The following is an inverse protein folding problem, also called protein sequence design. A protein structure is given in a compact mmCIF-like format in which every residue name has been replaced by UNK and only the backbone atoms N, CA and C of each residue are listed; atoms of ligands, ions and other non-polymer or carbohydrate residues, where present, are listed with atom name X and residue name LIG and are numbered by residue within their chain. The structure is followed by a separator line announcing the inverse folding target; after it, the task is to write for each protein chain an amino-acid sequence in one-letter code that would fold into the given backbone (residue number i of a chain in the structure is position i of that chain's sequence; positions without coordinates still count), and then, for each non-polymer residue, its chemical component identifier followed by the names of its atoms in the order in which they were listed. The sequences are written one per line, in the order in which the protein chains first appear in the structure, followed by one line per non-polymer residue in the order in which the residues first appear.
data_IF_584505086001
#
_entry.id   IF_584505086001
#
_cell.length_a   1.000
_cell.length_b   1.000
_cell.length_c   1.000
_cell.angle_alpha   90.00
_cell.angle_beta   90.00
_cell.angle_gamma   90.00
#
_symmetry.space_group_name_H-M   'P 1'
#
loop_
_entity.id
_entity.type
_entity.pdbx_description
1 polymer ?
#
# COMPACT_ATOMS: atom_id res chain seq x y z
N UNK A 1 -3.18 29.58 -43.22
CA UNK A 1 -2.44 28.22 -43.02
C UNK A 1 -3.23 26.78 -43.76
N UNK A 2 -2.44 26.60 -44.60
CA UNK A 2 -2.67 25.33 -45.72
C UNK A 2 -2.74 24.12 -45.12
N UNK A 3 -3.51 23.23 -45.58
CA UNK A 3 -3.88 22.11 -44.78
C UNK A 3 -2.63 20.71 -44.69
N UNK A 4 -1.49 21.25 -45.74
CA UNK A 4 -0.52 20.48 -45.37
C UNK A 4 0.31 21.02 -44.11
N UNK A 5 0.20 22.29 -42.93
CA UNK A 5 0.84 22.55 -42.13
C UNK A 5 -0.04 21.74 -40.93
N UNK A 6 -1.01 21.51 -41.19
CA UNK A 6 -1.31 20.76 -40.17
C UNK A 6 -1.60 19.42 -40.10
N UNK A 7 -1.05 18.60 -41.16
CA UNK A 7 -0.47 17.31 -40.76
C UNK A 7 0.61 17.01 -40.98
N UNK A 8 1.92 17.55 -40.84
CA UNK A 8 3.14 17.93 -40.36
C UNK A 8 3.17 17.99 -38.58
N UNK A 9 2.47 18.87 -38.31
CA UNK A 9 2.16 19.44 -36.68
C UNK A 9 1.66 18.27 -36.64
N UNK A 10 0.32 17.60 -36.34
CA UNK A 10 -0.39 16.00 -36.12
C UNK A 10 1.03 15.43 -35.65
N UNK A 11 1.76 15.09 -36.88
CA UNK A 11 2.68 13.84 -36.56
C UNK A 11 3.70 14.37 -35.58
N UNK A 12 4.25 15.38 -35.48
CA UNK A 12 4.87 15.69 -34.75
C UNK A 12 4.27 15.88 -33.33
N UNK A 13 3.11 17.01 -32.96
CA UNK A 13 2.20 17.01 -32.02
C UNK A 13 2.02 15.45 -31.33
N UNK A 14 1.90 14.06 -31.98
CA UNK A 14 1.06 13.05 -31.70
C UNK A 14 2.36 11.82 -31.03
N UNK A 15 3.61 12.43 -31.58
CA UNK A 15 5.01 12.35 -30.69
C UNK A 15 5.12 12.86 -29.43
N UNK A 16 4.64 14.15 -29.65
CA UNK A 16 5.14 14.66 -28.22
C UNK A 16 4.04 14.56 -27.55
N UNK A 17 3.21 14.06 -27.93
CA UNK A 17 1.37 14.36 -27.02
C UNK A 17 2.01 12.72 -25.75
N UNK A 18 2.46 11.50 -26.79
CA UNK A 18 3.03 10.66 -25.68
C UNK A 18 4.08 10.94 -25.05
N UNK A 19 4.75 11.77 -25.12
CA UNK A 19 5.91 11.70 -23.88
C UNK A 19 5.57 12.54 -22.69
N UNK A 20 4.57 12.15 -22.25
CA UNK A 20 4.58 13.09 -20.76
C UNK A 20 5.32 12.57 -19.99
N UNK A 21 6.13 13.56 -19.71
CA UNK A 21 6.67 14.96 -18.58
C UNK A 21 7.52 15.61 -18.79
N UNK A 22 7.71 16.61 -17.90
CA UNK A 22 7.73 18.17 -18.36
C UNK A 22 9.47 18.49 -18.33
N UNK A 23 10.06 17.50 -18.33
CA UNK A 23 11.68 17.84 -18.14
C UNK A 23 12.47 17.52 -19.36
N UNK A 24 11.96 16.61 -20.60
CA UNK A 24 12.71 16.32 -21.47
C UNK A 24 12.57 16.64 -22.50
N UNK A 25 11.55 17.60 -22.55
CA UNK A 25 10.79 18.42 -24.16
C UNK A 25 11.96 19.60 -24.50
N UNK A 26 12.84 19.65 -24.15
CA UNK A 26 14.05 20.06 -24.57
C UNK A 26 14.79 20.19 -25.80
N UNK A 27 15.52 18.66 -25.41
CA UNK A 27 16.47 18.10 -26.31
C UNK A 27 15.45 17.80 -27.96
N UNK A 28 14.27 17.20 -27.47
CA UNK A 28 13.55 16.51 -28.73
C UNK A 28 13.21 17.46 -29.52
N UNK A 29 13.47 19.54 -29.07
CA UNK A 29 12.84 20.22 -29.86
C UNK A 29 14.00 20.69 -31.05
N UNK A 30 14.80 20.61 -30.92
CA UNK A 30 16.17 21.19 -31.86
C UNK A 30 16.61 20.12 -32.17
N UNK A 31 16.89 18.66 -32.43
CA UNK A 31 16.75 17.87 -33.22
C UNK A 31 15.57 17.58 -34.72
N UNK A 32 14.32 17.76 -34.12
CA UNK A 32 13.24 18.03 -34.99
C UNK A 32 13.32 18.75 -36.08
N UNK A 33 13.99 19.91 -36.11
CA UNK A 33 14.01 21.03 -37.06
C UNK A 33 14.62 20.68 -38.47
N UNK A 34 15.46 19.59 -38.58
CA UNK A 34 16.38 19.34 -39.59
C UNK A 34 15.55 18.48 -40.37
N UNK A 35 14.57 17.65 -39.94
CA UNK A 35 14.00 16.56 -40.93
C UNK A 35 12.61 17.08 -41.90
N UNK A 36 12.09 18.27 -41.62
CA UNK A 36 10.81 19.42 -42.56
C UNK A 36 11.24 19.80 -43.59
N UNK A 37 12.62 19.76 -43.88
CA UNK A 37 12.26 20.45 -45.06
C UNK A 37 12.65 19.74 -46.22
N UNK A 38 13.43 18.66 -46.01
CA UNK A 38 13.29 17.41 -46.97
C UNK A 38 12.12 16.30 -46.93
N UNK A 39 10.96 16.54 -46.30
CA UNK A 39 9.76 15.89 -46.94
C UNK A 39 8.96 16.76 -48.26
N UNK A 40 8.90 17.94 -47.74
CA UNK A 40 8.63 18.50 -48.58
C UNK A 40 8.58 19.12 -50.55
N UNK A 41 9.76 18.43 -50.62
CA UNK A 41 10.37 18.19 -52.32
C UNK A 41 10.12 16.43 -53.16
N UNK A 42 9.47 15.95 -52.14
CA UNK A 42 9.31 14.69 -52.64
C UNK A 42 7.67 14.25 -53.49
N UNK A 43 7.93 13.40 -54.43
CA UNK A 43 6.75 13.36 -55.37
C UNK A 43 5.66 13.13 -54.41
N UNK A 44 4.24 12.80 -54.57
CA UNK A 44 3.13 13.31 -54.02
C UNK A 44 2.27 11.59 -53.84
N UNK A 45 3.02 10.71 -54.91
CA UNK A 45 2.49 9.57 -54.37
C UNK A 45 3.37 9.19 -53.42
N UNK A 46 4.48 9.15 -52.84
CA UNK A 46 5.72 8.70 -52.15
C UNK A 46 5.03 9.72 -50.80
N UNK A 47 5.05 10.48 -50.83
CA UNK A 47 4.33 11.46 -49.29
C UNK A 47 3.06 10.70 -48.76
N UNK A 48 1.72 10.39 -49.94
CA UNK A 48 1.17 9.35 -49.23
C UNK A 48 1.48 8.23 -48.87
N UNK A 49 2.35 7.70 -49.45
CA UNK A 49 2.71 5.81 -48.92
C UNK A 49 3.66 6.18 -47.82
N UNK A 50 4.93 7.22 -47.70
CA UNK A 50 5.02 8.09 -46.33
C UNK A 50 4.51 7.77 -44.85
N UNK A 51 3.13 8.45 -45.51
CA UNK A 51 2.34 9.07 -43.95
C UNK A 51 1.73 8.05 -43.56
N UNK A 52 0.92 6.61 -44.71
CA UNK A 52 0.53 5.27 -44.38
C UNK A 52 1.22 4.63 -43.29
N UNK A 53 2.63 4.63 -43.79
CA UNK A 53 3.74 3.97 -43.13
C UNK A 53 4.27 4.36 -41.69
N UNK A 54 3.90 5.79 -41.49
CA UNK A 54 4.43 6.62 -40.27
C UNK A 54 3.07 6.23 -39.46
N UNK A 55 1.49 6.55 -40.15
CA UNK A 55 0.49 6.32 -39.02
C UNK A 55 0.74 4.96 -38.98
N UNK A 56 0.93 3.91 -39.30
CA UNK A 56 0.60 2.32 -38.98
C UNK A 56 1.79 1.54 -38.14
N UNK A 57 3.05 2.55 -38.04
CA UNK A 57 4.13 2.05 -37.41
C UNK A 57 4.14 2.72 -35.81
N UNK A 58 3.19 3.62 -36.04
CA UNK A 58 3.10 5.01 -34.41
C UNK A 58 1.90 3.80 -33.72
N UNK A 59 0.93 3.64 -34.90
CA UNK A 59 -0.14 2.84 -34.14
C UNK A 59 0.01 1.16 -33.33
N UNK A 60 1.20 0.88 -33.75
CA UNK A 60 1.84 -0.55 -33.64
C UNK A 60 2.37 -0.09 -32.15
N UNK A 61 3.42 0.87 -32.28
CA UNK A 61 4.28 1.08 -31.23
C UNK A 61 3.44 1.55 -30.14
N UNK A 62 2.27 2.40 -30.48
CA UNK A 62 1.25 2.67 -29.38
C UNK A 62 1.00 1.53 -28.36
N UNK A 63 0.01 0.49 -29.28
CA UNK A 63 -0.34 -0.65 -28.73
C UNK A 63 0.62 -1.86 -27.86
N UNK A 64 1.84 -1.30 -28.27
CA UNK A 64 2.97 -2.37 -27.43
C UNK A 64 3.06 -1.60 -26.53
N UNK A 65 3.23 -0.01 -26.29
CA UNK A 65 3.44 0.55 -25.72
C UNK A 65 2.27 0.03 -24.34
N UNK A 66 0.96 0.07 -24.73
CA UNK A 66 -0.38 0.09 -23.60
C UNK A 66 -0.16 -1.39 -23.42
N UNK A 67 0.47 -2.46 -24.25
CA UNK A 67 0.64 -3.46 -23.92
C UNK A 67 1.27 -3.77 -22.78
N UNK A 68 2.57 -3.18 -22.46
CA UNK A 68 3.44 -3.10 -21.49
C UNK A 68 3.05 -2.56 -20.43
N UNK A 69 2.14 -1.40 -20.21
CA UNK A 69 2.02 -0.51 -19.04
C UNK A 69 0.99 -1.40 -18.26
N UNK A 70 0.21 -2.10 -19.28
CA UNK A 70 -1.41 -3.03 -18.73
C UNK A 70 -0.32 -4.16 -17.89
N UNK A 71 0.70 -4.72 -18.46
CA UNK A 71 1.44 -5.76 -17.73
C UNK A 71 1.96 -5.33 -16.54
N UNK A 72 3.15 -4.13 -16.48
CA UNK A 72 3.57 -3.68 -15.15
C UNK A 72 2.49 -3.02 -14.63
N UNK A 73 1.02 -2.02 -15.13
CA UNK A 73 -0.12 -2.22 -13.52
C UNK A 73 0.01 -3.36 -13.50
N UNK A 74 -0.40 -5.21 -13.84
CA UNK A 74 -0.88 -6.16 -13.10
C UNK A 74 -0.58 -7.03 -12.12
N UNK A 75 0.88 -6.26 -12.52
CA UNK A 75 2.39 -7.33 -11.80
C UNK A 75 2.38 -6.26 -10.59
N UNK A 76 2.75 -4.93 -10.34
CA UNK A 76 2.35 -3.92 -9.40
C UNK A 76 1.28 -4.05 -8.92
N UNK A 77 -0.22 -4.44 -9.38
CA UNK A 77 -1.21 -4.73 -8.56
C UNK A 77 -1.02 -5.77 -7.29
N UNK A 78 -0.21 -7.32 -8.26
CA UNK A 78 0.00 -8.15 -7.54
C UNK A 78 1.04 -8.20 -6.53
N UNK A 79 1.94 -7.20 -6.81
CA UNK A 79 2.90 -6.89 -5.66
C UNK A 79 2.78 -6.12 -4.58
N UNK A 80 1.52 -5.02 -4.73
CA UNK A 80 1.09 -4.29 -3.43
C UNK A 80 -0.18 -5.27 -2.95
N UNK A 81 -1.07 -6.44 -3.66
CA UNK A 81 -1.82 -7.32 -2.73
C UNK A 81 -1.01 -8.08 -1.88
N UNK A 82 0.36 -9.02 -2.33
CA UNK A 82 0.72 -9.62 -1.65
C UNK A 82 1.52 -8.96 -0.64
N UNK A 83 2.56 -7.53 -0.62
CA UNK A 83 2.62 -7.12 -0.03
C UNK A 83 1.68 -6.22 1.79
N UNK A 84 0.64 -6.12 1.05
CA UNK A 84 -0.95 -5.95 2.02
C UNK A 84 -1.22 -7.23 2.87
N UNK A 85 -0.78 -8.35 2.36
CA UNK A 85 -1.38 -9.74 2.98
C UNK A 85 0.04 -10.01 3.99
N UNK A 86 1.36 -9.37 3.41
CA UNK A 86 2.44 -9.98 4.55
C UNK A 86 1.94 -9.03 5.91
N UNK A 87 1.61 -7.55 5.51
CA UNK A 87 1.41 -6.35 6.40
C UNK A 87 0.35 -7.14 7.26
N UNK A 88 -0.64 -7.76 6.40
CA UNK A 88 -1.92 -8.10 7.54
C UNK A 88 -1.19 -9.39 8.75
N UNK A 89 -0.63 -10.34 7.90
CA UNK A 89 -0.13 -11.36 8.58
C UNK A 89 0.58 -11.00 9.83
N UNK A 90 1.87 -10.10 9.78
CA UNK A 90 2.63 -9.08 10.61
C UNK A 90 2.05 -8.81 11.68
N UNK A 91 0.70 -7.91 11.29
CA UNK A 91 0.10 -7.65 12.55
C UNK A 91 -0.91 -8.32 13.47
N UNK A 92 -1.68 -9.73 12.62
CA UNK A 92 -1.77 -10.52 13.49
C UNK A 92 -1.07 -11.14 14.46
N UNK A 93 0.12 -11.02 14.16
CA UNK A 93 1.23 -12.15 14.77
C UNK A 93 1.17 -11.19 15.52
N UNK A 94 1.72 -9.75 15.58
CA UNK A 94 2.22 -8.93 16.74
C UNK A 94 0.63 -8.95 17.75
N UNK A 95 0.06 -8.71 17.62
CA UNK A 95 -1.32 -8.56 18.27
C UNK A 95 -1.71 -10.05 18.87
N UNK A 96 -1.43 -11.19 18.20
CA UNK A 96 -1.48 -12.32 18.77
C UNK A 96 -0.82 -12.65 20.08
N UNK A 97 0.88 -12.26 19.38
CA UNK A 97 1.92 -12.49 20.54
C UNK A 97 1.26 -11.59 22.01
N UNK A 98 1.39 -10.00 21.62
CA UNK A 98 0.68 -9.11 22.91
C UNK A 98 -0.48 -10.13 23.91
N UNK A 99 -1.15 -10.73 22.78
CA UNK A 99 -2.72 -10.87 24.35
C UNK A 99 -2.00 -12.15 24.89
N UNK A 100 -1.25 -13.21 24.23
CA UNK A 100 -0.76 -14.37 24.84
C UNK A 100 0.14 -13.66 25.79
N UNK A 101 1.17 -12.86 25.72
CA UNK A 101 2.01 -12.59 27.07
C UNK A 101 1.34 -11.81 27.86
N UNK A 102 0.27 -10.82 27.62
CA UNK A 102 -0.24 -10.53 28.75
C UNK A 102 -1.69 -11.28 29.26
N UNK A 103 -2.64 -12.12 28.32
CA UNK A 103 -3.53 -12.35 28.85
C UNK A 103 -3.91 -14.12 28.35
N UNK A 104 -2.91 -14.52 27.71
CA UNK A 104 -2.88 -15.84 27.41
C UNK A 104 -3.49 -17.07 28.53
N UNK A 105 -3.56 -16.51 29.44
CA UNK A 105 -4.38 -17.66 30.65
C UNK A 105 -5.63 -17.84 30.93
N UNK A 106 -6.52 -16.51 30.11
CA UNK A 106 -7.22 -15.82 30.47
C UNK A 106 -8.59 -16.06 29.09
N UNK A 107 -9.71 -15.98 29.25
CA UNK A 107 -11.20 -16.72 28.70
C UNK A 107 -10.54 -15.78 26.93
N UNK A 108 -10.98 -16.86 26.02
CA UNK A 108 -11.34 -15.71 24.43
C UNK A 108 -11.95 -14.14 25.01
N UNK A 109 -13.11 -13.93 25.73
CA UNK A 109 -13.46 -12.68 26.55
C UNK A 109 -12.30 -11.57 26.92
N UNK A 110 -11.72 -12.23 27.37
CA UNK A 110 -10.69 -11.52 27.98
C UNK A 110 -9.17 -11.10 27.37
N UNK A 111 -9.04 -12.35 26.61
CA UNK A 111 -7.86 -12.07 25.61
C UNK A 111 -8.32 -11.24 24.56
N UNK A 112 -9.92 -11.14 24.14
CA UNK A 112 -10.36 -9.89 23.13
C UNK A 112 -10.17 -8.29 23.76
N UNK A 113 -10.67 -8.83 25.26
CA UNK A 113 -10.58 -7.25 26.00
C UNK A 113 -9.11 -6.83 26.00
N UNK A 114 -8.11 -7.46 26.54
CA UNK A 114 -6.81 -6.86 26.29
C UNK A 114 -6.43 -6.32 24.91
N UNK A 115 -6.83 -6.73 23.82
CA UNK A 115 -6.13 -6.60 22.16
C UNK A 115 -7.03 -5.18 22.15
N UNK A 116 -8.59 -5.37 22.31
CA UNK A 116 -9.80 -4.03 22.53
C UNK A 116 -8.87 -3.14 23.20
N UNK A 117 -7.89 -2.48 23.90
CA UNK A 117 -7.28 -1.84 25.02
C UNK A 117 -6.54 -1.09 23.77
N UNK A 118 -5.72 -1.91 23.29
CA UNK A 118 -3.99 -1.80 22.26
C UNK A 118 -5.41 -0.89 21.16
N UNK A 119 -6.26 -1.40 20.44
CA UNK A 119 -6.69 -0.58 19.26
C UNK A 119 -7.68 0.58 19.78
N UNK A 120 -8.30 0.45 21.13
CA UNK A 120 -9.03 1.81 21.60
C UNK A 120 -7.94 3.01 21.62
N UNK A 121 -6.51 2.30 21.95
CA UNK A 121 -5.38 3.67 22.27
C UNK A 121 -4.75 4.20 20.99
N UNK A 122 -4.82 3.19 19.69
CA UNK A 122 -4.39 3.15 18.38
C UNK A 122 -5.67 4.56 18.16
N UNK A 123 -6.45 4.46 18.57
CA UNK A 123 -8.12 4.97 17.80
C UNK A 123 -8.15 6.69 18.57
N UNK A 124 -7.00 6.92 20.15
CA UNK A 124 -7.38 7.85 20.92
C UNK A 124 -6.21 8.38 20.56
N UNK A 125 -6.57 9.73 20.34
CA UNK A 125 -5.38 10.67 20.01
C UNK A 125 -4.18 11.28 20.61
N UNK A 126 -4.38 10.55 22.40
CA UNK A 126 -3.29 10.77 23.14
C UNK A 126 -1.73 9.58 23.34
N UNK A 127 -2.56 8.44 22.09
CA UNK A 127 -1.58 7.33 22.19
C UNK A 127 -1.21 7.36 20.78
N UNK A 128 -0.15 6.73 20.00
CA UNK A 128 -0.11 6.31 19.31
C UNK A 128 -0.89 5.86 18.02
N UNK A 129 -0.34 6.07 16.41
CA UNK A 129 -1.26 5.69 15.88
C UNK A 129 -1.53 4.08 15.13
N UNK A 130 -0.55 3.56 15.72
CA UNK A 130 -0.31 2.08 14.94
C UNK A 130 -0.18 1.57 16.14
N UNK A 131 -0.03 -0.02 15.85
CA UNK A 131 -0.37 -0.94 17.01
C UNK A 131 1.39 -1.64 17.65
N UNK A 132 1.79 -1.09 16.59
CA UNK A 132 3.28 -1.65 16.82
C UNK A 132 3.75 -0.53 17.87
N UNK A 133 4.06 1.09 17.84
CA UNK A 133 3.85 2.12 18.26
C UNK A 133 3.48 1.86 19.93
N UNK A 134 2.12 1.55 20.14
CA UNK A 134 1.30 1.38 21.07
C UNK A 134 2.24 0.20 21.88
N UNK A 135 1.84 -1.02 21.42
CA UNK A 135 2.79 -1.68 22.07
C UNK A 135 4.13 -2.12 22.70
N UNK A 136 5.03 -1.36 21.97
CA UNK A 136 6.48 -1.06 22.45
C UNK A 136 6.59 0.13 23.21
N UNK A 137 5.37 1.22 23.47
CA UNK A 137 5.28 2.36 24.51
C UNK A 137 6.30 1.75 25.87
N UNK A 138 7.34 2.40 26.27
CA UNK A 138 8.09 2.18 27.75
C UNK A 138 7.32 1.83 28.27
N UNK A 139 7.15 0.85 29.65
CA UNK A 139 6.12 0.42 30.61
C UNK A 139 4.86 0.58 30.38
N UNK A 140 4.17 0.02 29.00
CA UNK A 140 2.61 -0.15 28.59
C UNK A 140 2.40 -1.64 28.62
N UNK A 141 3.74 -2.26 28.46
CA UNK A 141 3.36 -4.05 28.44
C UNK A 141 5.10 -4.77 29.31
N UNK A 142 4.71 -5.23 30.02
CA UNK A 142 5.60 -6.14 30.68
C UNK A 142 6.55 -6.74 30.13
N UNK A 143 6.17 -7.70 29.17
CA UNK A 143 6.74 -8.61 28.13
C UNK A 143 7.64 -7.84 27.32
N UNK A 144 7.63 -7.05 26.99
CA UNK A 144 8.06 -5.73 25.93
C UNK A 144 9.74 -5.53 26.69
N UNK A 145 9.91 -5.57 27.84
CA UNK A 145 10.69 -4.70 28.60
C UNK A 145 12.12 -6.09 28.99
N UNK A 146 11.41 -7.34 28.92
CA UNK A 146 12.04 -8.34 29.14
C UNK A 146 12.44 -9.10 27.96
N UNK A 147 12.13 -8.82 26.42
CA UNK A 147 12.08 -9.35 24.92
C UNK A 147 11.62 -10.72 25.07
N UNK A 148 11.04 -10.43 26.07
CA UNK A 148 9.65 -11.74 25.66
C UNK A 148 8.93 -11.91 24.75
N UNK A 149 7.74 -10.93 24.16
CA UNK A 149 7.34 -10.53 22.98
C UNK A 149 7.77 -10.72 21.49
N UNK A 150 9.27 -10.36 21.99
CA UNK A 150 9.85 -10.71 20.30
C UNK A 150 10.21 -12.30 20.66
N UNK A 151 10.59 -12.81 21.59
CA UNK A 151 10.57 -14.17 21.27
C UNK A 151 9.64 -15.02 21.03
N UNK A 152 8.27 -14.76 21.52
CA UNK A 152 6.77 -15.41 21.35
C UNK A 152 6.31 -15.24 19.73
N UNK A 153 6.76 -13.74 18.87
CA UNK A 153 6.41 -13.42 18.02
C UNK A 153 7.71 -13.94 16.74
N UNK A 154 8.64 -14.07 17.33
CA UNK A 154 9.74 -15.18 16.39
C UNK A 154 9.70 -16.31 16.02
N UNK A 155 9.13 -17.11 17.24
CA UNK A 155 8.81 -18.57 17.13
C UNK A 155 7.46 -18.77 17.12
N UNK A 156 6.61 -18.08 16.32
CA UNK A 156 5.28 -17.91 16.60
C UNK A 156 4.51 -19.12 18.11
N UNK A 157 5.27 -18.30 19.36
CA UNK A 157 4.69 -19.24 20.29
C UNK A 157 3.46 -18.80 20.87
N UNK A 158 3.10 -18.32 20.65
CA UNK A 158 1.71 -17.57 20.86
C UNK A 158 0.37 -18.92 20.45
N UNK A 159 -0.65 -19.02 21.38
CA UNK A 159 -1.41 -20.05 21.51
C UNK A 159 -2.65 -19.65 20.12
N UNK A 160 -3.26 -20.59 19.78
CA UNK A 160 -4.59 -20.43 18.43
C UNK A 160 -5.45 -19.38 19.20
N UNK A 161 -5.66 -19.68 20.16
CA UNK A 161 -6.78 -18.99 21.12
C UNK A 161 -6.30 -17.37 20.81
N UNK A 162 -5.12 -17.50 21.24
CA UNK A 162 -4.67 -15.61 21.03
C UNK A 162 -4.77 -15.24 19.20
N UNK A 163 -4.63 -16.12 18.84
CA UNK A 163 -4.62 -15.64 16.78
C UNK A 163 -5.51 -15.75 16.82
N UNK A 164 -6.70 -16.06 17.12
CA UNK A 164 -8.55 -16.18 16.90
C UNK A 164 -8.74 -14.84 17.36
N UNK A 165 -8.43 -14.29 19.05
CA UNK A 165 -8.38 -13.49 19.49
C UNK A 165 -8.42 -12.16 19.12
N UNK A 166 -6.95 -11.77 18.52
CA UNK A 166 -6.55 -11.08 17.75
C UNK A 166 -7.03 -10.59 16.37
N UNK A 167 -7.57 -12.28 15.59
CA UNK A 167 -8.21 -11.71 14.33
C UNK A 167 -9.85 -10.81 15.15
N UNK A 168 -10.35 -11.56 15.71
CA UNK A 168 -11.75 -10.86 16.16
C UNK A 168 -11.50 -9.03 16.54
N UNK A 169 -10.24 -9.10 17.64
CA UNK A 169 -10.00 -7.77 17.59
C UNK A 169 -9.78 -6.83 16.67
N UNK A 170 -9.03 -7.26 15.65
CA UNK A 170 -8.89 -6.50 14.28
C UNK A 170 -9.71 -6.43 13.61
N UNK A 171 -10.76 -7.15 13.00
CA UNK A 171 -12.13 -7.20 13.00
C UNK A 171 -14.07 -6.24 13.38
N UNK A 172 -13.11 -5.85 14.87
CA UNK A 172 -13.66 -4.91 15.69
C UNK A 172 -14.21 -5.28 16.65
N UNK A 173 -14.20 -6.70 17.08
CA UNK A 173 -14.64 -6.95 18.18
C UNK A 173 -14.27 -6.12 19.78
N UNK A 174 -15.01 -5.72 20.44
CA UNK A 174 -14.52 -4.89 21.68
C UNK A 174 -15.67 -5.04 22.59
N UNK A 175 -15.52 -6.05 23.55
CA UNK A 175 -15.92 -6.16 25.11
C UNK A 175 -16.09 -4.80 25.80
N UNK A 176 -14.85 -4.12 25.98
CA UNK A 176 -14.65 -3.13 26.61
C UNK A 176 -14.73 -1.97 26.37
N UNK A 177 -15.52 -1.32 25.90
CA UNK A 177 -16.29 -0.25 24.96
C UNK A 177 -14.36 0.60 24.91
N UNK A 178 -14.40 1.81 25.30
CA UNK A 178 -13.50 2.67 25.28
C UNK A 178 -12.73 2.64 26.59
N UNK A 179 -11.86 1.76 27.01
CA UNK A 179 -11.45 1.65 28.21
C UNK A 179 -9.88 1.14 27.92
N UNK A 180 -9.25 1.98 28.18
CA UNK A 180 -7.79 2.21 27.36
C UNK A 180 -6.48 1.64 28.53
N UNK A 181 -7.28 1.59 29.87
CA UNK A 181 -6.36 0.68 30.54
C UNK A 181 -7.00 -0.78 31.46
N UNK A 182 -5.99 -1.76 31.68
CA UNK A 182 -6.49 -2.49 32.66
C UNK A 182 -5.80 -3.09 33.03
N UNK A 183 -6.10 -3.95 34.30
CA UNK A 183 -5.03 -4.19 35.61
C UNK A 183 -5.73 -5.38 36.74
N UNK A 184 -4.68 -5.94 37.64
CA UNK A 184 -4.93 -7.26 38.12
C UNK A 184 -5.39 -6.69 39.48
N UNK A 185 -6.56 -5.65 39.64
CA UNK A 185 -7.13 -5.94 41.09
C UNK A 185 -7.62 -4.15 41.53
N UNK A 186 -7.19 -3.41 40.53
CA UNK A 186 -8.19 -2.02 40.63
C UNK A 186 -9.78 -1.70 40.28
N UNK A 187 -10.40 -1.04 39.31
CA UNK A 187 -11.38 -0.96 39.18
C UNK A 187 -12.11 -0.89 37.92
N UNK A 188 -13.44 -0.05 37.59
CA UNK A 188 -14.08 -0.88 36.61
C UNK A 188 -14.27 -2.20 36.01
N UNK A 189 -14.89 -2.31 34.90
CA UNK A 189 -15.39 -3.47 33.95
C UNK A 189 -14.30 -4.73 34.59
N UNK A 190 -14.98 -5.52 34.85
CA UNK A 190 -14.16 -6.91 35.37
C UNK A 190 -14.57 -7.78 34.17
N UNK A 191 -13.25 -8.47 33.54
CA UNK A 191 -13.56 -9.85 32.68
C UNK A 191 -12.47 -10.78 32.76
N UNK A 192 -12.64 -12.13 33.73
CA UNK A 192 -11.98 -12.62 34.08
C UNK A 192 -11.08 -11.67 35.44
N UNK A 193 -9.64 -12.63 34.98
CA UNK A 193 -8.71 -11.62 36.38
C UNK A 193 -8.55 -10.37 35.73
N UNK A 194 -9.25 -9.56 34.96
CA UNK A 194 -8.54 -8.14 34.91
C UNK A 194 -9.42 -6.71 34.80
N UNK A 195 -9.14 -5.81 35.17
CA UNK A 195 -10.33 -4.83 35.38
C UNK A 195 -9.92 -3.88 34.54
N UNK A 196 -10.52 -2.93 33.53
CA UNK A 196 -10.82 -2.50 32.54
C UNK A 196 -11.76 -0.78 32.89
N UNK A 197 -10.50 0.22 32.67
CA UNK A 197 -10.88 1.06 32.66
C UNK A 197 -10.48 2.53 32.16
#
# INVERSE_FOLDING_TARGET
MTKRNMLAALLVAGVLSVMGDSKHTSYAKEEMKVELHALETLPKNLTGQISRVCQSQYQAKREEVLEQIRFREEEAKKAAEEAARQERISLEKLMASIIFCEAGNQSHEGQVAVGAVIMNRVRDGAFPDTVEEVVYQSGQFGPVATGWLDKVRSTDGYTEAAMQAARDVLAGANPIGNCLYFDQGGYGMQIGAHYFH
#
